data_IF_332830982032
#
_entry.id   IF_332830982032
#
_cell.length_a   1.000
_cell.length_b   1.000
_cell.length_c   1.000
_cell.angle_alpha   90.00
_cell.angle_beta   90.00
_cell.angle_gamma   90.00
#
_symmetry.space_group_name_H-M   'P 1'
#
loop_
_entity.id
_entity.type
_entity.pdbx_description
1 polymer ?
#
# COMPACT_ATOMS: atom_id res chain seq x y z
N UNK A 1 -6.34 2.62 -9.14
CA UNK A 1 -5.87 4.16 -8.55
C UNK A 1 -6.22 4.46 -7.13
N UNK A 2 -5.39 5.12 -6.01
CA UNK A 2 -6.08 4.73 -4.88
C UNK A 2 -6.43 6.58 -4.82
N UNK A 3 -7.74 6.52 -4.71
CA UNK A 3 -8.24 8.00 -3.80
C UNK A 3 -8.87 7.68 -2.76
N UNK A 4 -9.35 9.04 -2.32
CA UNK A 4 -10.09 9.11 -0.85
C UNK A 4 -8.80 8.45 0.50
N UNK A 5 -8.20 8.24 0.14
CA UNK A 5 -6.79 7.81 1.53
C UNK A 5 -7.47 9.42 2.38
N UNK A 6 -7.11 9.35 3.73
CA UNK A 6 -7.42 10.32 4.49
C UNK A 6 -5.77 10.11 5.92
N UNK A 7 -5.22 9.50 5.57
CA UNK A 7 -4.03 8.91 6.24
C UNK A 7 -3.31 7.80 6.15
N UNK A 8 -2.40 7.51 6.44
CA UNK A 8 -1.41 6.31 5.98
C UNK A 8 -2.07 4.59 6.16
N UNK A 9 -2.65 4.76 6.39
CA UNK A 9 -3.20 3.24 7.11
C UNK A 9 -4.59 3.04 6.40
N UNK A 10 -5.22 4.33 5.93
CA UNK A 10 -6.20 3.93 4.87
C UNK A 10 -5.68 3.76 2.91
N UNK A 11 -4.78 4.46 3.17
CA UNK A 11 -3.80 4.32 2.20
C UNK A 11 -3.06 2.91 1.95
N UNK A 12 -2.46 2.64 2.72
CA UNK A 12 -2.01 1.04 2.87
C UNK A 12 -2.94 0.01 2.70
N UNK A 13 -4.41 0.50 3.22
CA UNK A 13 -5.35 -0.73 3.50
C UNK A 13 -6.17 -0.79 1.54
N UNK A 14 -6.13 0.61 1.01
CA UNK A 14 -6.83 0.69 -0.08
C UNK A 14 -5.87 0.27 -1.37
N UNK A 15 -4.68 0.26 -0.91
CA UNK A 15 -3.67 0.04 -1.55
C UNK A 15 -3.77 -1.59 -1.77
N UNK A 16 -3.90 -2.53 -0.85
CA UNK A 16 -3.47 -3.96 -0.52
C UNK A 16 -4.77 -4.83 -1.07
N UNK A 17 -6.10 -3.68 -0.78
CA UNK A 17 -7.20 -4.32 -1.19
C UNK A 17 -7.63 -4.48 -2.73
N UNK A 18 -7.15 -3.08 -3.25
CA UNK A 18 -7.38 -3.62 -4.76
C UNK A 18 -6.52 -4.02 -5.10
N UNK A 19 -5.39 -4.49 -4.87
CA UNK A 19 -4.24 -5.47 -5.23
C UNK A 19 -4.94 -6.93 -5.08
N UNK A 20 -5.98 -6.90 -3.89
CA UNK A 20 -6.69 -8.09 -3.60
C UNK A 20 -8.03 -8.50 -4.76
N UNK A 21 -8.56 -7.40 -5.00
CA UNK A 21 -9.41 -7.05 -5.96
C UNK A 21 -9.29 -7.69 -7.02
N UNK A 22 -8.07 -7.04 -7.70
CA UNK A 22 -7.64 -7.72 -9.18
C UNK A 22 -7.13 -9.43 -9.26
N UNK A 23 -6.77 -9.62 -7.89
CA UNK A 23 -6.61 -10.96 -7.68
C UNK A 23 -7.80 -11.75 -7.92
N UNK A 24 -8.89 -11.70 -7.41
CA UNK A 24 -10.03 -12.35 -7.20
C UNK A 24 -11.12 -11.80 -8.21
N UNK A 25 -11.07 -11.00 -8.93
CA UNK A 25 -11.62 -10.68 -10.56
C UNK A 25 -11.05 -11.52 -11.22
N UNK A 26 -9.77 -11.20 -11.53
CA UNK A 26 -9.18 -11.36 -13.11
C UNK A 26 -8.03 -12.21 -12.67
N UNK A 27 -7.78 -13.25 -11.78
CA UNK A 27 -6.66 -13.76 -11.46
C UNK A 27 -5.30 -13.22 -11.52
N UNK A 28 -5.41 -11.44 -11.31
CA UNK A 28 -3.58 -11.06 -11.73
C UNK A 28 -2.97 -11.54 -10.17
N UNK A 29 -1.59 -11.72 -10.30
CA UNK A 29 -1.08 -11.62 -9.41
C UNK A 29 0.10 -10.52 -9.76
N UNK A 30 0.17 -9.87 -8.72
CA UNK A 30 1.36 -8.63 -8.82
C UNK A 30 2.75 -8.74 -8.54
N UNK A 31 3.52 -8.46 -9.29
CA UNK A 31 4.92 -9.07 -8.77
C UNK A 31 6.10 -7.94 -8.58
N UNK A 32 5.51 -6.55 -9.14
CA UNK A 32 5.98 -5.46 -9.07
C UNK A 32 5.31 -3.91 -8.98
N UNK A 33 5.39 -3.09 -7.78
CA UNK A 33 4.96 -2.44 -7.83
C UNK A 33 5.32 -1.17 -7.62
N UNK A 34 4.95 0.30 -8.17
CA UNK A 34 6.06 1.00 -8.25
C UNK A 34 5.07 2.52 -8.28
N UNK A 35 5.61 3.65 -8.19
CA UNK A 35 4.65 4.48 -8.40
C UNK A 35 4.58 4.53 -10.24
N UNK A 36 3.39 5.61 -10.57
CA UNK A 36 3.34 5.57 -12.29
C UNK A 36 4.33 6.95 -12.45
N UNK A 37 4.35 6.90 -13.54
CA UNK A 37 5.56 8.15 -14.06
C UNK A 37 4.52 9.12 -14.15
N UNK A 38 5.34 10.20 -13.20
CA UNK A 38 5.02 11.13 -12.51
C UNK A 38 4.37 11.31 -11.62
N UNK A 39 4.09 10.22 -10.78
CA UNK A 39 3.62 10.27 -9.70
C UNK A 39 4.38 10.42 -8.18
N UNK A 40 4.23 11.09 -8.03
CA UNK A 40 4.99 11.29 -6.33
C UNK A 40 3.61 11.36 -5.21
N UNK A 41 4.20 10.85 -3.63
CA UNK A 41 3.42 10.75 -2.67
C UNK A 41 4.23 11.64 -1.90
N UNK A 42 3.92 12.89 -1.51
CA UNK A 42 4.08 13.35 -0.72
C UNK A 42 2.76 13.79 0.37
N UNK A 43 3.00 13.06 1.65
CA UNK A 43 1.49 13.21 2.65
C UNK A 43 1.72 14.39 2.84
N UNK A 44 0.73 14.79 3.19
CA UNK A 44 0.50 16.62 3.39
C UNK A 44 1.21 16.81 5.17
N UNK A 45 2.56 17.42 4.93
CA UNK A 45 3.37 17.68 5.96
C UNK A 45 2.61 18.00 7.45
N UNK A 46 3.46 16.79 8.33
CA UNK A 46 2.61 16.99 9.67
C UNK A 46 3.54 17.96 10.28
N UNK A 47 3.64 19.13 9.89
CA UNK A 47 3.78 20.49 10.17
C UNK A 47 2.49 21.31 10.41
N UNK A 48 1.59 21.25 11.06
CA UNK A 48 0.64 21.78 11.20
C UNK A 48 0.59 22.62 12.71
N UNK A 49 1.66 23.12 13.14
CA UNK A 49 1.50 23.93 14.48
C UNK A 49 0.28 24.47 14.79
N UNK A 50 -0.91 23.62 14.84
CA UNK A 50 -2.17 24.06 15.07
C UNK A 50 -3.13 23.07 14.94
N UNK A 51 -3.18 21.67 14.66
CA UNK A 51 -3.89 20.54 15.43
C UNK A 51 -4.89 20.18 13.98
N UNK A 52 -5.14 21.33 12.83
CA UNK A 52 -5.88 20.93 11.91
C UNK A 52 -5.12 21.30 10.48
N UNK A 53 -4.47 20.22 9.78
CA UNK A 53 -3.97 19.76 8.51
C UNK A 53 -5.19 19.64 7.54
N UNK A 54 -5.80 20.56 6.79
CA UNK A 54 -6.81 20.59 6.29
C UNK A 54 -6.57 20.36 4.36
N UNK A 55 -5.43 19.94 4.35
CA UNK A 55 -4.74 19.25 3.00
C UNK A 55 -5.52 17.66 2.88
N UNK A 56 -6.00 17.59 1.71
CA UNK A 56 -6.35 16.25 1.62
C UNK A 56 -5.37 15.77 1.04
N UNK A 57 -5.41 14.44 1.54
CA UNK A 57 -4.62 13.37 0.58
C UNK A 57 -4.28 13.27 -0.56
N UNK A 58 -2.98 13.09 -1.08
CA UNK A 58 -3.24 13.18 -2.53
C UNK A 58 -3.69 12.40 -2.95
N UNK A 59 -4.68 11.79 -4.39
CA UNK A 59 -4.40 10.84 -5.04
C UNK A 59 -2.93 10.24 -5.58
N UNK A 60 -3.08 8.62 -5.09
CA UNK A 60 -1.91 8.06 -5.92
C UNK A 60 -2.16 7.06 -6.54
N UNK A 61 -1.08 7.17 -8.04
CA UNK A 61 -1.14 6.52 -9.22
C UNK A 61 -0.15 5.18 -8.96
N UNK A 62 -0.20 4.00 -9.03
CA UNK A 62 0.78 3.12 -9.09
C UNK A 62 0.41 2.50 -10.50
N UNK A 63 1.77 1.73 -10.96
CA UNK A 63 2.22 1.30 -12.01
C UNK A 63 2.49 -0.27 -11.03
N UNK A 64 1.54 -1.10 -11.68
CA UNK A 64 1.01 -2.55 -11.33
C UNK A 64 2.06 -3.67 -12.40
N UNK A 65 2.95 -4.60 -12.20
CA UNK A 65 3.14 -5.37 -13.04
C UNK A 65 3.46 -6.49 -12.81
N UNK A 66 2.80 -7.62 -13.36
CA UNK A 66 2.39 -8.63 -13.03
C UNK A 66 1.84 -9.71 -14.20
N UNK A 67 1.29 -10.58 -13.94
CA UNK A 67 0.80 -11.89 -14.91
C UNK A 67 -0.88 -12.75 -14.09
N UNK A 68 -1.33 -13.52 -15.36
CA UNK A 68 -2.07 -14.22 -14.55
C UNK A 68 -1.90 -14.92 -13.85
N UNK A 69 -2.58 -15.64 -12.59
CA UNK A 69 -2.25 -16.47 -11.88
C UNK A 69 -2.39 -17.77 -12.74
N UNK A 70 -1.29 -18.85 -12.29
CA UNK A 70 -1.12 -20.42 -13.02
C UNK A 70 -1.38 -20.93 -12.06
N UNK A 71 -1.49 -22.11 -11.90
CA UNK A 71 -1.36 -23.20 -10.44
C UNK A 71 0.19 -23.65 -10.50
N UNK A 72 0.50 -24.32 -11.65
CA UNK A 72 1.22 -25.05 -11.99
C UNK A 72 2.89 -24.22 -12.38
N UNK A 73 2.56 -23.19 -12.42
CA UNK A 73 3.63 -22.27 -12.74
C UNK A 73 4.15 -21.13 -10.95
N UNK A 74 2.90 -20.85 -10.38
CA UNK A 74 2.89 -20.35 -9.38
C UNK A 74 2.99 -21.40 -8.13
N UNK A 75 3.76 -22.35 -8.08
CA UNK A 75 3.71 -23.31 -7.00
C UNK A 75 2.51 -24.27 -6.24
N UNK A 76 1.14 -23.98 -6.85
CA UNK A 76 0.19 -24.85 -6.73
C UNK A 76 -0.73 -24.84 -5.32
N UNK A 77 0.04 -24.09 -4.47
CA UNK A 77 0.10 -24.48 -2.79
C UNK A 77 0.65 -23.27 -2.43
N UNK A 78 -0.19 -22.18 -2.53
CA UNK A 78 -0.37 -21.14 -1.10
C UNK A 78 -1.43 -21.09 -0.62
N UNK A 79 -1.72 -20.08 0.07
CA UNK A 79 -2.57 -19.68 0.99
C UNK A 79 -3.91 -18.86 0.29
N UNK A 80 -4.82 -18.80 -0.08
CA UNK A 80 -5.72 -17.80 -0.60
C UNK A 80 -5.70 -16.80 0.78
N UNK A 81 -5.97 -15.46 0.38
CA UNK A 81 -6.46 -14.14 1.46
C UNK A 81 -7.47 -13.97 1.06
N UNK A 82 -8.62 -13.24 2.31
CA UNK A 82 -9.75 -13.29 1.82
C UNK A 82 -10.31 -11.94 2.42
N UNK A 83 -9.48 -11.26 2.69
CA UNK A 83 -9.73 -9.73 3.47
C UNK A 83 -8.25 -9.08 3.95
N UNK A 84 -7.68 -8.09 3.29
CA UNK A 84 -7.08 -6.87 4.42
C UNK A 84 -7.63 -6.80 5.63
N UNK A 85 -7.04 -6.53 6.92
CA UNK A 85 -7.99 -5.76 7.62
C UNK A 85 -7.08 -4.68 8.35
N UNK A 86 -7.68 -3.90 9.26
CA UNK A 86 -7.12 -2.91 10.36
C UNK A 86 -6.22 -3.67 11.64
N UNK A 87 -7.10 -4.82 12.13
CA UNK A 87 -6.02 -5.14 13.19
C UNK A 87 -4.84 -5.20 13.65
N UNK A 88 -4.61 -4.25 14.35
CA UNK A 88 -3.19 -4.48 15.05
C UNK A 88 -2.39 -4.27 13.68
N UNK A 89 -2.97 -2.86 12.63
CA UNK A 89 -2.09 -2.48 11.87
C UNK A 89 -1.24 -1.64 12.07
N UNK A 90 0.22 -1.47 11.69
CA UNK A 90 1.06 -0.20 12.31
C UNK A 90 1.91 0.25 11.13
N UNK A 91 2.32 1.21 11.16
CA UNK A 91 3.34 1.85 10.35
C UNK A 91 4.56 2.60 11.15
N UNK A 92 5.50 2.31 10.45
CA UNK A 92 6.72 2.71 11.77
C UNK A 92 7.63 3.84 10.32
N UNK A 93 7.93 4.93 10.72
CA UNK A 93 8.95 5.79 9.89
C UNK A 93 10.13 5.30 11.32
N UNK A 94 11.10 4.59 10.54
CA UNK A 94 13.11 4.83 10.87
C UNK A 94 13.19 6.01 10.61
N UNK A 95 12.52 7.18 10.35
CA UNK A 95 13.44 8.32 9.65
C UNK A 95 14.36 9.41 10.92
N UNK A 96 14.73 9.40 11.84
CA UNK A 96 15.14 9.53 13.03
C UNK A 96 17.00 8.91 13.16
N UNK A 97 17.27 7.58 12.85
CA UNK A 97 17.93 6.97 13.60
C UNK A 97 19.40 6.76 12.29
N UNK A 98 19.26 6.98 11.23
CA UNK A 98 20.45 6.98 10.32
C UNK A 98 20.03 8.31 9.26
N UNK A 99 20.91 8.81 8.86
CA UNK A 99 21.73 9.89 8.26
C UNK A 99 20.32 9.80 6.97
N UNK A 100 19.85 11.61 6.49
CA UNK A 100 18.97 11.67 6.00
C UNK A 100 18.69 10.98 4.49
N UNK A 101 19.52 10.58 4.09
CA UNK A 101 19.47 9.78 2.87
C UNK A 101 19.31 8.58 3.07
N UNK A 102 18.95 7.95 4.06
CA UNK A 102 17.84 6.27 4.05
C UNK A 102 16.74 6.24 5.16
N UNK A 103 15.54 7.26 4.66
CA UNK A 103 14.52 7.12 5.23
C UNK A 103 14.05 5.56 4.78
N UNK A 104 14.04 4.92 6.01
CA UNK A 104 13.05 3.60 5.79
C UNK A 104 11.76 3.58 6.05
N UNK A 105 10.69 2.94 5.91
CA UNK A 105 9.41 2.77 6.04
C UNK A 105 8.82 1.24 6.37
N UNK A 106 8.22 1.03 7.13
CA UNK A 106 7.61 -0.24 7.61
C UNK A 106 5.91 -0.07 8.10
N UNK A 107 5.65 -1.68 7.83
CA UNK A 107 4.40 -1.53 7.32
C UNK A 107 3.94 -2.94 7.78
N UNK A 108 3.45 -3.44 9.00
CA UNK A 108 2.89 -4.58 9.48
C UNK A 108 0.98 -4.56 9.27
N UNK A 109 0.72 -5.61 8.62
CA UNK A 109 -0.62 -5.50 8.18
C UNK A 109 -1.18 -7.64 8.58
N UNK A 110 -2.22 -7.50 9.34
CA UNK A 110 -3.09 -8.41 9.42
C UNK A 110 -3.71 -9.17 8.40
N UNK A 111 -4.20 -10.18 7.93
CA UNK A 111 -4.44 -10.81 6.47
C UNK A 111 -5.37 -11.91 7.07
N UNK A 112 -6.85 -11.74 6.71
CA UNK A 112 -7.28 -12.80 6.91
C UNK A 112 -6.97 -14.34 5.63
N UNK A 113 -6.83 -15.44 5.94
CA UNK A 113 -6.80 -16.71 5.76
C UNK A 113 -7.82 -17.43 5.43
#
# INVERSE_FOLDING_TARGET
EIAGAHDMHTFVFTFLDELLFLFHGDGFVAKRVGFARGASVVPPDATTTNGNSSAPWPTVRLAVRGERFEPTRHGGHGTEVKAITYSAMAIHDHGAETAATNRRWEAFVIVDI
#
